data_IF_102091625671
#
_entry.id   IF_102091625671
#
_cell.length_a   1.000
_cell.length_b   1.000
_cell.length_c   1.000
_cell.angle_alpha   90.00
_cell.angle_beta   90.00
_cell.angle_gamma   90.00
#
_symmetry.space_group_name_H-M   'P 1'
#
loop_
_entity.id
_entity.type
_entity.pdbx_description
1 polymer ?
#
# COMPACT_ATOMS: atom_id res chain seq x y z
N UNK A 1 23.38 22.11 -3.32
CA UNK A 1 23.07 21.21 -4.62
C UNK A 1 22.40 19.61 -4.18
N UNK A 2 22.10 19.10 -3.13
CA UNK A 2 21.94 17.86 -3.08
C UNK A 2 20.30 18.07 -2.68
N UNK A 3 19.83 19.09 -2.83
CA UNK A 3 18.44 19.17 -1.71
C UNK A 3 17.24 19.11 -3.18
N UNK A 4 17.91 18.20 -4.30
CA UNK A 4 16.76 18.14 -5.40
C UNK A 4 16.60 16.93 -6.17
N UNK A 5 17.88 16.41 -6.16
CA UNK A 5 18.05 14.92 -6.22
C UNK A 5 16.41 14.25 -6.05
N UNK A 6 16.12 14.62 -4.25
CA UNK A 6 15.46 13.43 -3.35
C UNK A 6 14.17 13.91 -4.40
N UNK A 7 14.04 14.94 -4.80
CA UNK A 7 12.72 15.17 -5.37
C UNK A 7 12.25 14.58 -6.62
N UNK A 8 13.40 14.08 -7.57
CA UNK A 8 13.23 13.54 -8.82
C UNK A 8 13.47 12.00 -8.31
N UNK A 9 13.76 11.49 -7.59
CA UNK A 9 14.25 9.97 -6.95
C UNK A 9 12.65 9.85 -6.82
N UNK A 10 12.19 10.84 -6.07
CA UNK A 10 10.63 10.52 -5.53
C UNK A 10 9.48 10.32 -6.80
N UNK A 11 9.29 11.83 -7.53
CA UNK A 11 8.62 11.56 -8.73
C UNK A 11 8.63 10.60 -9.40
N UNK A 12 10.01 9.55 -9.39
CA UNK A 12 10.53 8.82 -10.42
C UNK A 12 9.83 7.40 -10.11
N UNK A 13 9.75 7.40 -8.37
CA UNK A 13 9.10 6.28 -7.90
C UNK A 13 7.69 6.19 -8.08
N UNK A 14 6.85 7.21 -8.06
CA UNK A 14 5.65 7.23 -8.46
C UNK A 14 5.23 7.05 -9.61
N UNK A 15 5.99 7.22 -10.86
CA UNK A 15 5.94 7.14 -12.18
C UNK A 15 5.65 5.72 -12.58
N UNK A 16 6.86 5.11 -12.21
CA UNK A 16 6.85 3.61 -12.29
C UNK A 16 5.96 2.63 -11.58
N UNK A 17 5.74 3.36 -10.54
CA UNK A 17 4.25 2.19 -9.86
C UNK A 17 3.11 2.34 -10.61
N UNK A 18 2.89 4.18 -11.32
CA UNK A 18 1.45 3.94 -11.51
C UNK A 18 2.03 2.92 -13.75
N UNK A 19 3.01 3.07 -13.82
CA UNK A 19 2.97 2.42 -14.87
C UNK A 19 3.14 0.82 -14.71
N UNK A 20 3.53 0.31 -13.71
CA UNK A 20 3.53 -1.02 -13.21
C UNK A 20 1.99 -1.35 -13.02
N UNK A 21 1.18 -0.48 -12.61
CA UNK A 21 -0.34 -0.85 -12.44
C UNK A 21 -0.89 -0.75 -13.95
N UNK A 22 -0.57 0.22 -14.66
CA UNK A 22 -1.42 -0.20 -16.31
C UNK A 22 -1.29 -1.08 -16.73
N UNK A 23 0.42 -1.71 -16.61
CA UNK A 23 0.69 -2.64 -16.94
C UNK A 23 0.09 -4.07 -16.57
N UNK A 24 -0.39 -4.23 -15.43
CA UNK A 24 -1.07 -5.42 -14.93
C UNK A 24 -1.99 -5.20 -15.22
N UNK A 25 -2.75 -4.23 -15.30
CA UNK A 25 -4.45 -3.61 -15.49
C UNK A 25 -4.98 -4.10 -17.11
N UNK A 26 -3.98 -3.41 -18.08
CA UNK A 26 -3.82 -3.70 -18.97
C UNK A 26 -3.50 -5.34 -19.39
N UNK A 27 -2.52 -6.08 -18.98
CA UNK A 27 -2.59 -7.67 -18.53
C UNK A 27 -3.46 -8.42 -18.02
N UNK A 28 -4.23 -7.94 -17.53
CA UNK A 28 -5.56 -8.54 -16.80
C UNK A 28 -6.98 -8.34 -17.71
N UNK A 29 -7.14 -7.44 -18.74
CA UNK A 29 -7.91 -7.27 -19.53
C UNK A 29 -7.91 -7.92 -21.10
N UNK A 30 -6.30 -8.27 -21.23
CA UNK A 30 -6.36 -8.85 -22.26
C UNK A 30 -6.29 -10.57 -22.09
N UNK A 31 -6.94 -11.24 -21.66
CA UNK A 31 -6.97 -12.24 -20.15
C UNK A 31 -5.45 -13.17 -20.80
N UNK A 32 -4.91 -12.89 -20.58
CA UNK A 32 -3.93 -13.27 -20.26
C UNK A 32 -3.55 -14.32 -19.01
N UNK A 33 -3.37 -15.49 -18.76
CA UNK A 33 -3.85 -16.37 -17.34
C UNK A 33 -3.35 -15.31 -15.76
N UNK A 34 -3.90 -14.33 -16.16
CA UNK A 34 -2.89 -13.19 -14.91
C UNK A 34 -4.47 -13.83 -13.71
N UNK A 35 -4.14 -14.30 -12.51
CA UNK A 35 -4.96 -13.97 -11.87
C UNK A 35 -5.90 -12.89 -11.02
N UNK A 36 -7.04 -12.71 -11.44
CA UNK A 36 -7.94 -11.91 -11.33
C UNK A 36 -8.87 -11.56 -9.81
N UNK A 37 -9.28 -10.77 -9.90
CA UNK A 37 -10.35 -10.72 -9.14
C UNK A 37 -11.46 -12.39 -8.78
N UNK A 38 -11.91 -12.40 -9.59
CA UNK A 38 -12.66 -14.17 -9.47
C UNK A 38 -11.77 -14.82 -9.33
N UNK A 39 -10.89 -15.11 -9.63
CA UNK A 39 -9.98 -16.41 -9.43
C UNK A 39 -9.82 -16.25 -7.52
N UNK A 40 -9.34 -15.16 -7.32
CA UNK A 40 -8.78 -14.85 -5.79
C UNK A 40 -10.41 -14.71 -5.01
N UNK A 41 -11.39 -14.53 -5.70
CA UNK A 41 -12.69 -14.52 -4.84
C UNK A 41 -13.19 -16.30 -4.54
N UNK A 42 -13.17 -16.65 -6.11
CA UNK A 42 -13.02 -18.48 -6.21
C UNK A 42 -12.21 -18.91 -5.28
N UNK A 43 -11.11 -18.86 -5.16
CA UNK A 43 -9.72 -19.28 -3.64
C UNK A 43 -10.44 -18.89 -2.56
N UNK A 44 -10.85 -18.13 -2.13
CA UNK A 44 -11.01 -17.36 -0.98
C UNK A 44 -12.19 -18.01 -0.38
N UNK A 45 -13.44 -17.63 -1.58
CA UNK A 45 -14.40 -18.67 -0.75
C UNK A 45 -14.23 -20.64 -0.54
N UNK A 46 -13.63 -21.11 -0.62
CA UNK A 46 -13.43 -22.19 -0.83
C UNK A 46 -12.16 -22.58 0.32
N UNK A 47 -11.86 -21.46 0.66
CA UNK A 47 -10.38 -21.19 1.94
C UNK A 47 -11.30 -21.58 3.47
N UNK A 48 -10.96 -22.47 4.29
CA UNK A 48 -11.06 -22.65 5.64
C UNK A 48 -10.49 -21.56 6.48
N UNK A 49 -11.69 -21.41 7.06
CA UNK A 49 -11.71 -19.57 7.87
C UNK A 49 -9.87 -19.47 8.03
N UNK A 50 -9.30 -20.28 8.88
CA UNK A 50 -8.06 -20.22 9.06
C UNK A 50 -7.15 -19.35 8.41
N UNK A 51 -7.09 -20.14 7.17
CA UNK A 51 -5.93 -19.85 5.93
C UNK A 51 -6.06 -18.62 5.78
N UNK A 52 -7.55 -17.95 5.02
CA UNK A 52 -7.60 -16.53 5.22
C UNK A 52 -7.47 -15.37 6.35
N UNK A 53 -6.66 -15.59 7.20
CA UNK A 53 -6.01 -15.15 8.34
C UNK A 53 -4.74 -14.59 8.01
N UNK A 54 -4.07 -15.49 7.22
CA UNK A 54 -2.73 -16.06 6.76
C UNK A 54 -2.54 -15.30 5.74
N UNK A 55 -3.75 -15.65 4.96
CA UNK A 55 -3.35 -14.93 3.15
C UNK A 55 -3.79 -13.37 3.54
N UNK A 56 -4.36 -12.72 4.14
CA UNK A 56 -4.34 -11.54 4.66
C UNK A 56 -3.40 -10.66 4.86
N UNK A 57 -2.70 -11.17 6.23
CA UNK A 57 -1.39 -10.96 6.50
C UNK A 57 -0.53 -11.01 5.45
N UNK A 58 -0.71 -12.73 5.12
CA UNK A 58 1.00 -12.14 3.88
C UNK A 58 0.90 -11.23 2.49
N UNK A 59 -0.68 -10.98 2.26
CA UNK A 59 -0.95 -10.25 1.34
C UNK A 59 -0.63 -8.61 1.47
N UNK A 60 -0.99 -8.13 2.72
CA UNK A 60 -0.67 -7.02 3.24
C UNK A 60 1.14 -6.53 3.62
N UNK A 61 1.44 -7.72 4.02
CA UNK A 61 2.62 -8.14 4.51
C UNK A 61 3.59 -7.41 3.45
N UNK A 62 3.75 -8.89 2.27
CA UNK A 62 4.05 -7.82 0.69
C UNK A 62 3.87 -6.87 0.08
N UNK A 63 2.70 -6.25 0.51
CA UNK A 63 2.36 -5.07 -0.58
C UNK A 63 2.64 -4.14 0.26
N UNK A 64 2.91 -4.11 1.69
CA UNK A 64 3.26 -2.93 2.48
C UNK A 64 4.81 -2.87 2.31
N UNK A 65 5.64 -4.09 2.12
CA UNK A 65 7.22 -3.74 1.69
C UNK A 65 7.37 -2.86 0.85
N UNK A 66 8.38 -1.99 0.82
CA UNK A 66 8.59 -1.37 0.16
C UNK A 66 9.14 -1.82 -1.40
N UNK A 67 10.08 -2.89 -1.64
CA UNK A 67 10.48 -3.24 -2.48
C UNK A 67 9.98 -3.81 -3.20
N UNK A 68 8.89 -4.51 -2.85
CA UNK A 68 7.32 -5.39 -3.29
C UNK A 68 6.47 -5.00 -3.65
N UNK A 69 5.57 -4.51 -2.49
CA UNK A 69 4.51 -3.64 -2.52
C UNK A 69 4.22 -2.82 -3.76
N UNK A 70 5.20 -1.96 -4.05
CA UNK A 70 5.00 -1.26 -5.50
C UNK A 70 4.90 -1.66 -6.21
N UNK A 71 4.92 -3.07 -7.21
CA UNK A 71 4.43 -4.09 -7.65
C UNK A 71 3.56 -4.22 -7.60
N UNK A 72 3.05 -4.91 -6.26
CA UNK A 72 1.42 -5.32 -6.34
C UNK A 72 0.18 -4.48 -5.42
N UNK A 73 0.10 -3.56 -5.88
CA UNK A 73 -0.84 -2.26 -5.50
C UNK A 73 -2.31 -3.12 -5.26
N UNK A 74 -3.03 -3.21 -4.25
CA UNK A 74 -4.84 -3.65 -3.86
C UNK A 74 -4.65 -5.02 -4.28
N UNK A 75 -3.46 -6.44 -3.67
CA UNK A 75 -3.92 -7.13 -3.24
C UNK A 75 -4.83 -7.46 -2.08
N UNK A 76 -4.62 -6.23 -1.01
CA UNK A 76 -5.31 -6.38 -0.02
C UNK A 76 -6.49 -5.92 0.06
N UNK A 77 -6.63 -5.14 -0.92
CA UNK A 77 -8.05 -4.56 -1.39
C UNK A 77 -9.25 -5.95 -2.15
N UNK A 78 -8.54 -6.51 -2.80
CA UNK A 78 -9.01 -7.70 -3.51
C UNK A 78 -9.36 -8.34 -2.43
N UNK A 79 -8.62 -8.71 -1.47
CA UNK A 79 -8.58 -10.12 -0.40
C UNK A 79 -9.72 -9.22 0.56
N UNK A 80 -9.66 -8.26 0.94
CA UNK A 80 -11.12 -7.43 1.63
C UNK A 80 -12.13 -7.67 0.88
N UNK A 81 -12.63 -7.58 -0.68
CA UNK A 81 -13.29 -7.70 -1.38
C UNK A 81 -14.29 -9.43 -1.09
N UNK A 82 -13.41 -9.88 -1.13
CA UNK A 82 -13.66 -11.23 -1.21
C UNK A 82 -13.97 -12.24 0.14
N UNK A 83 -13.98 -10.81 1.31
CA UNK A 83 -13.91 -11.24 2.65
C UNK A 83 -15.22 -10.31 3.17
N UNK A 84 -15.59 -9.79 1.98
CA UNK A 84 -17.41 -9.18 1.99
C UNK A 84 -18.20 -9.80 1.49
N UNK A 85 -17.71 -11.30 0.89
CA UNK A 85 -18.67 -12.25 -0.13
C UNK A 85 -19.00 -13.16 0.78
N UNK A 86 -19.32 -12.17 2.27
CA UNK A 86 -20.26 -12.93 3.24
C UNK A 86 -20.36 -13.62 4.40
N UNK A 87 -19.16 -14.80 4.07
CA UNK A 87 -19.16 -16.30 4.91
C UNK A 87 -18.39 -16.52 6.03
N UNK A 88 -18.21 -15.28 6.95
CA UNK A 88 -17.51 -15.63 7.73
C UNK A 88 -17.90 -14.58 9.16
N UNK A 89 -18.83 -14.16 9.20
CA UNK A 89 -19.32 -13.33 10.50
C UNK A 89 -18.91 -11.94 11.11
N UNK A 90 -18.68 -11.78 12.31
CA UNK A 90 -17.82 -10.58 12.37
C UNK A 90 -17.05 -10.88 12.90
N UNK A 91 -16.74 -11.81 13.68
CA UNK A 91 -15.34 -12.47 14.26
C UNK A 91 -14.30 -12.60 12.82
N UNK A 92 -14.61 -13.17 12.02
CA UNK A 92 -13.47 -12.99 10.64
C UNK A 92 -13.41 -12.13 10.32
N UNK A 93 -14.29 -11.25 9.87
CA UNK A 93 -13.92 -9.48 10.09
C UNK A 93 -13.44 -8.90 10.70
N UNK A 94 -13.26 -8.89 12.03
CA UNK A 94 -12.57 -8.08 13.02
C UNK A 94 -11.06 -8.98 13.05
N UNK A 95 -11.36 -10.67 12.87
CA UNK A 95 -9.81 -11.00 12.88
C UNK A 95 -8.82 -10.69 11.64
N UNK A 96 -9.35 -11.13 10.33
CA UNK A 96 -9.01 -9.92 9.28
C UNK A 96 -8.32 -8.91 9.16
N UNK A 97 -9.10 -7.87 9.40
CA UNK A 97 -8.63 -6.55 10.14
C UNK A 97 -7.25 -6.68 10.88
N UNK A 98 -7.01 -7.18 11.92
CA UNK A 98 -6.31 -7.22 12.96
C UNK A 98 -4.77 -8.10 12.07
N UNK A 99 -5.29 -9.12 11.53
CA UNK A 99 -4.04 -9.54 10.63
C UNK A 99 -3.33 -9.22 9.60
N UNK A 100 -4.78 -7.91 8.98
CA UNK A 100 -3.94 -6.63 8.21
C UNK A 100 -3.03 -5.69 8.60
N UNK A 101 -4.07 -5.16 9.74
CA UNK A 101 -3.20 -4.07 10.84
C UNK A 101 -1.60 -4.79 11.30
N UNK A 102 -1.18 -5.99 11.57
CA UNK A 102 -0.11 -6.48 12.01
C UNK A 102 0.58 -6.99 11.08
N UNK A 103 0.29 -7.32 9.80
CA UNK A 103 0.84 -7.58 8.61
C UNK A 103 1.79 -6.01 8.13
N UNK A 104 0.96 -5.38 8.31
CA UNK A 104 1.54 -3.82 7.79
C UNK A 104 2.55 -3.12 9.08
N UNK A 105 2.20 -3.61 10.48
CA UNK A 105 3.14 -2.98 10.77
C UNK A 105 4.35 -3.90 10.97
N UNK A 106 4.17 -5.06 11.14
CA UNK A 106 5.52 -5.61 10.57
C UNK A 106 6.08 -5.43 9.06
N UNK A 107 5.73 -5.05 7.62
CA UNK A 107 6.32 -4.37 6.74
C UNK A 107 6.73 -3.36 7.02
N UNK A 108 6.06 -2.38 7.70
CA UNK A 108 6.90 -1.18 8.47
C UNK A 108 8.32 -1.26 9.04
N UNK A 109 8.21 -2.07 9.89
CA UNK A 109 9.35 -2.48 11.19
C UNK A 109 10.64 -2.99 10.12
N UNK A 110 9.77 -3.66 8.81
CA UNK A 110 11.22 -3.94 7.95
C UNK A 110 11.70 -3.16 7.32
N UNK A 111 10.60 -2.11 6.61
CA UNK A 111 10.92 -0.87 6.35
C UNK A 111 11.97 0.05 6.52
N UNK A 112 12.04 0.41 7.69
CA UNK A 112 12.36 1.04 8.89
C UNK A 112 13.97 0.65 8.95
N UNK A 113 13.77 -0.74 9.34
CA UNK A 113 15.10 -1.48 9.73
C UNK A 113 16.05 -1.70 8.29
N UNK A 114 15.59 -1.92 7.25
CA UNK A 114 16.29 -1.69 6.21
C UNK A 114 16.60 -0.67 5.21
N UNK A 115 16.09 0.67 5.83
CA UNK A 115 16.38 1.88 4.91
C UNK A 115 17.45 2.18 5.92
N UNK A 116 17.68 2.15 7.32
CA UNK A 116 18.67 2.68 8.32
C UNK A 116 20.13 1.91 7.83
N UNK A 117 19.51 0.15 7.62
CA UNK A 117 21.05 -0.44 7.24
C UNK A 117 21.95 0.14 5.81
N UNK A 118 21.06 0.47 4.83
CA UNK A 118 21.24 0.94 3.58
C UNK A 118 21.69 2.26 3.59
N UNK A 119 21.05 3.66 4.81
CA UNK A 119 21.63 4.53 4.67
C UNK A 119 22.14 4.96 5.63
N UNK A 120 23.17 4.00 6.69
CA UNK A 120 23.99 4.19 7.53
C UNK A 120 25.15 4.73 6.36
N UNK A 121 25.41 4.07 5.46
CA UNK A 121 26.68 4.66 4.54
C UNK A 121 27.00 5.96 3.80
N UNK A 122 25.89 6.99 4.20
CA UNK A 122 25.70 7.81 3.51
C UNK A 122 25.35 8.88 4.32
N UNK A 123 24.99 8.95 5.53
CA UNK A 123 24.45 9.59 6.62
C UNK A 123 25.08 9.87 7.57
N UNK A 124 26.03 11.01 7.83
CA UNK A 124 27.09 11.09 8.76
C UNK A 124 26.42 11.54 10.26
N UNK A 125 25.47 12.51 9.87
CA UNK A 125 24.67 12.72 11.25
C UNK A 125 23.06 12.69 11.07
N UNK A 126 22.39 12.04 12.15
CA UNK A 126 21.09 12.41 12.89
C UNK A 126 20.69 13.69 12.76
N UNK A 127 20.16 14.57 11.41
CA UNK A 127 19.30 15.61 11.69
C UNK A 127 17.98 15.80 12.03
N UNK A 128 17.54 15.65 13.16
CA UNK A 128 16.70 15.36 14.13
C UNK A 128 15.73 16.96 14.11
N UNK A 129 15.70 17.47 12.88
CA UNK A 129 15.63 18.92 12.43
C UNK A 129 13.92 19.29 11.68
N UNK A 130 13.40 18.40 11.06
CA UNK A 130 12.35 18.59 10.58
C UNK A 130 11.43 17.66 10.93
N UNK A 131 9.96 18.15 11.00
CA UNK A 131 8.69 17.48 11.70
C UNK A 131 8.53 16.22 10.61
N UNK A 132 8.33 15.33 11.27
CA UNK A 132 7.86 14.26 10.56
C UNK A 132 6.48 14.52 9.85
N UNK A 133 6.35 13.74 8.56
CA UNK A 133 5.54 13.83 7.59
C UNK A 133 4.62 12.80 7.95
N UNK A 134 3.55 12.76 8.74
CA UNK A 134 2.62 11.82 8.88
C UNK A 134 1.51 11.45 7.42
N UNK A 135 1.07 12.33 6.65
CA UNK A 135 0.48 12.16 5.34
C UNK A 135 -1.21 11.48 5.55
N UNK A 136 -1.43 11.36 6.55
CA UNK A 136 -2.56 10.36 7.16
C UNK A 136 -3.44 10.30 5.91
N UNK A 137 -3.93 11.30 4.87
CA UNK A 137 -4.79 11.09 4.01
C UNK A 137 -3.88 10.71 2.57
N UNK A 138 -2.34 10.27 2.65
CA UNK A 138 -2.01 9.71 1.56
C UNK A 138 -1.98 8.17 1.82
N UNK A 139 -1.96 7.90 3.01
CA UNK A 139 -1.56 6.34 3.64
C UNK A 139 -2.67 5.18 3.36
N UNK A 140 -3.70 5.41 2.74
CA UNK A 140 -4.43 4.61 2.50
C UNK A 140 -3.91 3.28 1.45
N UNK A 141 -2.91 3.53 1.15
CA UNK A 141 -2.33 2.62 0.05
C UNK A 141 -0.68 2.13 1.01
N UNK A 142 -0.46 1.11 1.06
CA UNK A 142 0.30 0.18 1.96
C UNK A 142 1.86 0.68 1.36
N UNK A 143 1.53 0.86 -0.04
CA UNK A 143 2.68 0.88 -0.63
C UNK A 143 3.45 2.92 -0.26
N UNK A 144 2.41 3.73 -0.58
CA UNK A 144 2.74 5.02 -0.09
C UNK A 144 3.30 5.00 1.11
N UNK A 145 2.90 4.72 2.60
CA UNK A 145 3.37 4.58 3.32
C UNK A 145 4.85 3.84 3.41
N UNK A 146 5.13 2.88 2.82
CA UNK A 146 6.83 2.32 2.56
C UNK A 146 7.23 3.62 2.06
N UNK A 147 7.02 3.82 0.89
CA UNK A 147 7.75 5.02 0.20
C UNK A 147 8.07 6.25 1.47
N UNK A 148 7.24 6.31 2.38
CA UNK A 148 7.03 7.65 3.21
C UNK A 148 8.09 7.34 4.57
N UNK A 149 8.07 5.84 4.97
CA UNK A 149 9.10 5.71 6.44
C UNK A 149 10.40 5.61 5.31
N UNK A 150 10.62 4.93 4.38
CA UNK A 150 11.95 4.58 3.72
C UNK A 150 12.58 6.18 3.41
N UNK A 151 11.59 6.77 2.97
CA UNK A 151 12.32 8.51 2.71
C UNK A 151 12.72 9.02 3.97
N UNK A 152 11.90 8.85 4.93
CA UNK A 152 12.47 9.63 6.33
C UNK A 152 13.40 9.36 6.98
N UNK A 153 13.64 7.66 6.71
CA UNK A 153 14.46 7.57 7.52
C UNK A 153 16.13 7.48 6.81
N UNK A 154 16.09 7.60 5.34
CA UNK A 154 17.12 8.38 4.65
C UNK A 154 17.59 9.73 4.51
N UNK A 155 16.08 10.59 4.93
CA UNK A 155 16.31 12.12 5.35
C UNK A 155 17.02 12.36 6.12
N UNK A 156 17.41 11.04 7.42
CA UNK A 156 17.86 11.17 8.45
C UNK A 156 17.10 11.27 9.92
N UNK A 157 15.74 11.17 10.07
CA UNK A 157 15.14 10.99 10.93
C UNK A 157 15.18 9.83 12.08
N UNK A 158 15.14 9.56 12.90
CA UNK A 158 15.25 8.81 14.39
C UNK A 158 14.08 7.85 14.03
N UNK A 159 15.06 6.39 14.19
CA UNK A 159 14.13 5.29 13.84
C UNK A 159 12.65 5.24 14.89
N UNK A 160 12.47 5.50 16.17
CA UNK A 160 11.97 5.60 17.13
C UNK A 160 10.81 7.02 16.64
N UNK A 161 11.28 7.65 16.15
CA UNK A 161 9.91 8.98 15.73
C UNK A 161 9.35 8.34 14.00
N UNK A 162 10.05 7.32 13.21
CA UNK A 162 9.36 7.15 12.03
C UNK A 162 8.28 5.89 12.50
N UNK A 163 8.88 4.79 13.36
CA UNK A 163 8.18 4.00 14.19
C UNK A 163 6.53 4.38 14.38
N UNK A 164 6.82 5.28 15.48
CA UNK A 164 5.68 5.86 16.65
C UNK A 164 4.64 6.61 15.47
N UNK A 165 5.24 7.11 14.29
CA UNK A 165 4.45 7.97 13.19
C UNK A 165 3.40 7.08 12.45
N UNK A 166 4.36 6.03 12.09
CA UNK A 166 4.04 4.49 11.51
C UNK A 166 3.08 4.00 12.35
N UNK A 167 3.10 3.52 13.14
CA UNK A 167 2.07 3.00 14.31
C UNK A 167 1.12 3.73 13.91
N UNK A 168 0.96 4.94 14.55
CA UNK A 168 -0.29 5.57 14.60
C UNK A 168 -0.72 5.99 13.51
N UNK A 169 -0.31 6.35 12.25
CA UNK A 169 -0.80 6.54 11.13
C UNK A 169 -1.70 4.91 9.83
N UNK A 170 -1.36 4.00 10.60
CA UNK A 170 -1.43 2.55 10.12
C UNK A 170 -2.69 1.83 11.11
N UNK A 171 -2.42 2.55 12.36
CA UNK A 171 -3.76 2.37 13.25
C UNK A 171 -5.18 3.07 12.80
N UNK A 172 -5.04 4.36 12.62
CA UNK A 172 -6.34 5.01 11.86
C UNK A 172 -6.38 4.63 10.19
N UNK A 173 -5.32 4.23 9.57
CA UNK A 173 -6.02 3.57 8.38
C UNK A 173 -6.63 2.75 8.48
N UNK A 174 -6.30 1.77 9.16
CA UNK A 174 -6.85 0.21 9.59
C UNK A 174 -8.51 0.31 10.16
N UNK A 175 -8.77 1.34 10.69
CA UNK A 175 -9.77 1.46 11.50
C UNK A 175 -10.63 2.31 10.40
N UNK A 176 -9.90 3.22 9.93
CA UNK A 176 -10.63 3.91 8.47
C UNK A 176 -11.52 2.67 7.50
N UNK A 177 -10.25 1.65 6.99
CA UNK A 177 -10.67 0.92 6.32
C UNK A 177 -11.52 -0.52 6.84
N UNK A 178 -11.81 -0.61 8.17
CA UNK A 178 -12.76 -1.12 8.75
C UNK A 178 -13.93 -1.14 8.75
N UNK A 179 -14.35 0.96 8.81
CA UNK A 179 -15.37 1.26 8.81
C UNK A 179 -15.93 1.27 7.35
N UNK A 180 -14.74 1.94 6.43
CA UNK A 180 -15.23 1.41 4.89
C UNK A 180 -15.58 -0.42 4.70
N UNK A 181 -14.81 -1.24 4.68
CA UNK A 181 -14.92 -2.60 5.10
C UNK A 181 -16.41 -2.96 5.49
N UNK A 182 -16.77 -2.11 6.25
CA UNK A 182 -17.91 -2.45 6.93
C UNK A 182 -19.31 -1.75 6.02
N UNK A 183 -19.73 -0.56 5.80
CA UNK A 183 -20.25 0.70 5.35
C UNK A 183 -20.26 -0.44 3.72
N UNK A 184 -19.28 -0.47 3.10
CA UNK A 184 -19.49 -0.66 1.26
C UNK A 184 -20.09 -2.03 0.64
N UNK A 185 -20.30 -2.82 1.41
CA UNK A 185 -21.14 -4.23 1.33
C UNK A 185 -22.32 -4.11 1.60
N UNK A 186 -22.99 -2.89 1.74
CA UNK A 186 -24.75 -2.49 2.46
C UNK A 186 -25.31 -1.50 1.48
N UNK A 187 -24.34 -1.16 0.26
CA UNK A 187 -24.53 -0.72 -0.91
C UNK A 187 -23.94 -0.64 -2.23
N UNK A 188 -23.13 -2.05 -2.06
CA UNK A 188 -22.31 -2.62 -3.57
C UNK A 188 -22.24 -4.27 -2.64
N UNK A 189 -23.08 -4.72 -4.70
CA UNK A 189 -22.95 -6.44 -4.52
C UNK A 189 -21.61 -6.80 -4.64
N UNK A 190 -20.95 -6.90 -3.92
CA UNK A 190 -19.54 -7.40 -4.60
C UNK A 190 -19.65 -8.91 -5.31
N UNK A 191 -20.59 -9.97 -4.98
CA UNK A 191 -21.23 -10.87 -6.07
C UNK A 191 -21.16 -10.58 -7.42
N UNK A 192 -21.43 -9.43 -8.36
CA UNK A 192 -21.81 -9.01 -9.08
C UNK A 192 -20.61 -8.29 -10.18
N UNK A 193 -19.57 -8.23 -9.11
CA UNK A 193 -18.64 -6.93 -10.06
C UNK A 193 -17.71 -7.99 -11.01
N UNK A 194 -17.30 -7.54 -12.05
CA UNK A 194 -16.80 -8.69 -13.26
C UNK A 194 -15.52 -8.22 -12.95
N UNK A 195 -14.62 -8.82 -13.05
CA UNK A 195 -13.10 -8.86 -13.85
C UNK A 195 -13.22 -7.77 -14.18
N UNK A 196 -13.31 -6.89 -15.38
CA UNK A 196 -13.36 -6.13 -15.87
C UNK A 196 -13.28 -5.02 -15.09
N UNK A 197 -14.34 -4.65 -14.25
CA UNK A 197 -14.21 -3.59 -13.46
C UNK A 197 -13.39 -3.39 -12.75
N UNK A 198 -12.97 -4.61 -11.85
CA UNK A 198 -12.00 -4.67 -10.93
C UNK A 198 -10.51 -4.65 -11.56
N UNK A 199 -10.07 -4.66 -12.56
CA UNK A 199 -9.18 -4.02 -13.42
C UNK A 199 -9.40 -2.34 -13.69
N UNK A 200 -10.41 -1.91 -14.15
CA UNK A 200 -10.64 -0.83 -14.22
C UNK A 200 -10.30 -0.07 -13.66
N UNK A 201 -10.76 -0.56 -12.08
CA UNK A 201 -10.56 0.24 -10.74
C UNK A 201 -8.76 0.40 -10.33
N UNK A 202 -8.19 -0.14 -11.18
CA UNK A 202 -6.19 0.20 -11.33
C UNK A 202 -6.09 1.19 -12.20
N UNK A 203 -7.28 1.37 -12.83
CA UNK A 203 -6.47 2.38 -13.95
C UNK A 203 -6.99 3.88 -12.93
N UNK A 204 -7.44 4.14 -11.93
CA UNK A 204 -7.76 4.91 -11.61
C UNK A 204 -6.47 5.52 -10.37
N UNK A 205 -6.20 4.26 -10.09
CA UNK A 205 -5.00 4.27 -9.02
C UNK A 205 -4.09 4.59 -9.62
N UNK A 206 -3.41 4.45 -10.78
CA UNK A 206 -2.61 5.07 -11.38
C UNK A 206 -2.31 6.04 -12.06
N UNK A 207 -3.44 6.48 -12.30
CA UNK A 207 -3.85 8.11 -12.48
C UNK A 207 -3.20 8.83 -11.47
N UNK A 208 -3.77 8.66 -9.97
CA UNK A 208 -3.41 9.38 -8.78
C UNK A 208 -2.01 9.16 -8.89
N UNK A 209 -0.77 8.26 -9.36
CA UNK A 209 0.24 8.00 -9.13
C UNK A 209 1.23 8.73 -10.53
N UNK A 210 0.58 8.97 -11.53
CA UNK A 210 1.04 9.86 -12.56
C UNK A 210 0.69 10.76 -12.21
N UNK A 211 -0.37 11.43 -11.23
CA UNK A 211 -0.38 12.82 -11.58
C UNK A 211 0.48 13.40 -9.85
N UNK A 212 0.70 12.44 -9.09
CA UNK A 212 1.63 12.80 -7.71
C UNK A 212 2.81 12.67 -8.78
N UNK A 213 3.24 11.59 -9.37
CA UNK A 213 4.62 11.80 -9.88
C UNK A 213 4.72 13.28 -11.07
N UNK A 214 3.93 13.31 -11.31
CA UNK A 214 4.21 14.45 -12.39
C UNK A 214 3.88 15.91 -11.81
N UNK A 215 3.29 15.90 -10.41
CA UNK A 215 3.99 17.47 -9.68
C UNK A 215 4.67 17.41 -8.69
N UNK A 216 5.23 16.17 -8.72
CA UNK A 216 6.97 16.41 -7.81
C UNK A 216 7.80 16.36 -9.07
N UNK A 217 7.95 15.86 -9.96
CA UNK A 217 8.87 16.59 -11.04
C UNK A 217 9.12 17.62 -11.89
N UNK A 218 7.43 18.46 -11.59
CA UNK A 218 7.70 19.77 -12.27
C UNK A 218 7.88 20.59 -11.00
N UNK A 219 8.11 20.13 -9.50
CA UNK A 219 8.66 20.75 -8.39
C UNK A 219 10.35 20.17 -8.62
N UNK A 220 10.61 19.48 -8.67
CA UNK A 220 12.09 19.59 -8.92
C UNK A 220 12.66 20.27 -10.44
N UNK A 221 11.85 20.12 -11.69
CA UNK A 221 12.31 21.09 -12.37
C UNK A 221 11.92 22.31 -12.34
N UNK A 222 11.01 23.28 -11.53
CA UNK A 222 11.35 24.68 -10.74
C UNK A 222 12.15 24.94 -9.58
N UNK A 223 12.72 24.09 -8.90
CA UNK A 223 14.12 24.34 -8.43
C UNK A 223 15.32 24.12 -8.67
N UNK A 224 15.42 23.75 -9.86
CA UNK A 224 16.69 24.42 -11.04
C UNK A 224 16.67 25.68 -11.12
#
# INVERSE_FOLDING_TARGET
MKSNKDKLYSALVWIISGTALITYGALGLTKTNIPGVEQLVALISNAEGSFLFIAAFLAILVEGLYVIGSFFPGSTLVLFIAIFAQVGGAWQFAGTILMIYLGWLLAGIVNILGARYFSRSFLDKIEDLKPIEDNTGLTWFPAFRANTEVAQITEGHSMSSVFWSTWRVKTIASLGAAVYAFIVPMFIDFQDISNEEGFWSLSVIAMINFAVGGYKLRQYKKGQ
#
